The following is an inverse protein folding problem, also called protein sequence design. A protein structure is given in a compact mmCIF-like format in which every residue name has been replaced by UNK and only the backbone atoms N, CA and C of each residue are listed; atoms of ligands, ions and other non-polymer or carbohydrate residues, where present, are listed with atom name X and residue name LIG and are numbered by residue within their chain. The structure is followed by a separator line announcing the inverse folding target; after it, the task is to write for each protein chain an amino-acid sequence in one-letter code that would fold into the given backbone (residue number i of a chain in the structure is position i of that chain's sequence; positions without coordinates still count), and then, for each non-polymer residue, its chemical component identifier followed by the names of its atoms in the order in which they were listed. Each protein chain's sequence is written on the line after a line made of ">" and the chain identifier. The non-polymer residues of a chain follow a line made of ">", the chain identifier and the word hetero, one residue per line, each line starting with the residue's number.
data_IF_040908100542
#
_entry.id   IF_040908100542
#
_cell.length_a   1.000
_cell.length_b   1.000
_cell.length_c   1.000
_cell.angle_alpha   90.00
_cell.angle_beta   90.00
_cell.angle_gamma   90.00
#
_symmetry.space_group_name_H-M   'P 1'
#
loop_
_entity.id
_entity.type
_entity.pdbx_description
1 polymer ?
#
# COMPACT_ATOMS: atom_id res chain seq x y z
N UNK A 1 60.18 16.36 -36.67
CA UNK A 1 59.09 15.29 -36.74
C UNK A 1 59.15 14.83 -35.64
N UNK A 2 57.78 15.75 -35.03
CA UNK A 2 57.20 15.29 -33.07
C UNK A 2 55.96 14.09 -33.41
N UNK A 3 56.27 13.36 -32.40
CA UNK A 3 55.47 12.32 -31.88
C UNK A 3 54.11 11.62 -31.97
N UNK A 4 53.59 11.73 -33.19
CA UNK A 4 52.11 11.80 -33.94
C UNK A 4 52.20 9.88 -33.92
N UNK A 5 53.17 9.13 -33.35
CA UNK A 5 53.02 7.89 -33.36
C UNK A 5 52.05 7.14 -32.55
N UNK A 6 52.47 8.05 -31.36
CA UNK A 6 51.98 7.37 -29.82
C UNK A 6 50.61 7.63 -29.38
N UNK A 7 49.66 8.26 -30.16
CA UNK A 7 48.26 8.38 -30.52
C UNK A 7 47.62 7.39 -31.19
N UNK A 8 48.29 6.67 -32.04
CA UNK A 8 47.58 6.16 -33.35
C UNK A 8 46.82 4.94 -32.65
N UNK A 9 47.38 4.31 -31.70
CA UNK A 9 47.45 3.14 -30.93
C UNK A 9 46.68 3.01 -29.83
N UNK A 10 46.14 3.63 -29.56
CA UNK A 10 45.41 3.80 -28.16
C UNK A 10 43.74 3.66 -28.40
N UNK A 11 43.69 2.02 -28.07
CA UNK A 11 42.46 1.39 -28.24
C UNK A 11 41.56 2.43 -27.28
N UNK A 12 40.55 3.07 -28.46
CA UNK A 12 39.38 3.50 -26.77
C UNK A 12 38.85 2.65 -26.53
N UNK A 13 38.54 2.23 -25.46
CA UNK A 13 37.94 1.04 -25.04
C UNK A 13 36.26 1.86 -24.41
N UNK A 14 35.40 1.42 -25.92
CA UNK A 14 34.24 2.20 -25.89
C UNK A 14 33.58 1.81 -24.90
N UNK A 15 33.69 0.71 -24.22
CA UNK A 15 32.60 0.63 -22.33
C UNK A 15 32.81 1.32 -21.32
N UNK A 16 33.96 2.06 -21.45
CA UNK A 16 34.30 2.87 -20.37
C UNK A 16 33.70 3.91 -20.73
N UNK A 17 33.27 4.36 -22.05
CA UNK A 17 31.79 5.72 -22.34
C UNK A 17 30.80 5.18 -21.98
N UNK A 18 30.35 5.16 -21.36
CA UNK A 18 28.79 5.15 -20.56
C UNK A 18 28.40 6.49 -21.04
N UNK A 19 27.76 5.98 -22.16
CA UNK A 19 26.91 7.86 -22.65
C UNK A 19 26.16 7.97 -21.25
N UNK A 20 26.03 9.73 -21.69
CA UNK A 20 25.39 10.25 -20.90
C UNK A 20 23.79 9.65 -20.25
N UNK A 21 23.28 9.11 -21.14
CA UNK A 21 21.76 8.17 -21.20
C UNK A 21 22.23 6.99 -19.93
N UNK A 22 23.12 6.08 -20.00
CA UNK A 22 23.72 5.10 -19.15
C UNK A 22 23.98 5.84 -17.57
N UNK A 23 25.06 7.08 -17.34
CA UNK A 23 25.06 7.75 -16.20
C UNK A 23 23.51 8.57 -15.55
N UNK A 24 22.42 8.81 -16.72
CA UNK A 24 20.85 8.57 -15.98
C UNK A 24 20.63 7.52 -15.63
N UNK A 25 20.56 6.45 -16.36
CA UNK A 25 20.11 5.27 -15.58
C UNK A 25 20.51 4.90 -14.03
N UNK A 26 22.03 5.36 -14.25
CA UNK A 26 22.23 4.75 -12.31
C UNK A 26 21.84 5.64 -11.50
N UNK A 27 21.61 7.28 -12.13
CA UNK A 27 21.09 7.93 -10.75
C UNK A 27 19.68 7.97 -10.83
N UNK A 28 18.95 6.71 -11.81
CA UNK A 28 17.80 7.25 -11.18
C UNK A 28 17.32 5.84 -10.46
N UNK A 29 17.89 6.58 -9.10
CA UNK A 29 17.65 5.81 -7.59
C UNK A 29 16.45 4.59 -7.87
N UNK A 30 17.10 3.62 -7.53
CA UNK A 30 15.83 2.40 -7.68
C UNK A 30 14.51 2.78 -6.78
N UNK A 31 13.40 3.50 -7.68
CA UNK A 31 12.57 3.85 -7.35
C UNK A 31 11.68 2.41 -6.53
N UNK A 32 11.29 2.78 -5.30
CA UNK A 32 10.85 1.42 -4.78
C UNK A 32 9.21 1.57 -5.82
N UNK A 33 9.35 0.07 -6.05
CA UNK A 33 8.08 -0.07 -6.64
C UNK A 33 7.09 -0.03 -5.98
N UNK A 34 5.38 0.23 -6.87
CA UNK A 34 5.12 1.07 -6.16
C UNK A 34 4.21 0.17 -4.99
N UNK A 35 3.75 -1.22 -5.34
CA UNK A 35 3.73 -2.58 -4.18
C UNK A 35 4.23 -2.14 -2.79
N UNK A 36 5.83 -1.84 -2.62
CA UNK A 36 6.52 -1.43 -1.99
C UNK A 36 6.33 -0.53 -0.90
N UNK A 37 6.02 0.84 -1.60
CA UNK A 37 5.42 2.28 -1.10
C UNK A 37 3.97 1.86 -0.42
N UNK A 38 3.16 1.16 -1.46
CA UNK A 38 1.90 0.91 -0.68
C UNK A 38 2.35 -0.44 0.28
N UNK A 39 2.78 -1.00 0.83
CA UNK A 39 3.02 -1.86 1.70
C UNK A 39 3.57 -1.31 2.72
N UNK A 40 4.57 -0.16 2.90
CA UNK A 40 4.84 1.18 4.01
C UNK A 40 4.40 1.74 4.56
N UNK A 41 3.27 2.44 3.48
CA UNK A 41 2.44 2.62 3.99
C UNK A 41 1.55 2.46 4.77
N UNK A 42 1.24 1.26 4.45
CA UNK A 42 0.46 0.22 5.43
C UNK A 42 1.26 -0.19 6.70
N UNK A 43 2.63 -0.38 6.54
CA UNK A 43 2.82 -0.77 7.78
C UNK A 43 3.12 0.75 8.80
N UNK A 44 3.85 1.87 8.27
CA UNK A 44 4.38 2.50 9.34
C UNK A 44 2.70 3.95 9.63
N UNK A 45 2.04 3.78 8.48
CA UNK A 45 1.02 4.71 8.80
C UNK A 45 -0.56 4.09 9.41
N UNK A 46 -0.10 2.74 9.53
CA UNK A 46 -1.43 2.57 9.52
C UNK A 46 -1.36 1.19 10.47
N UNK A 47 -0.32 -0.01 10.31
CA UNK A 47 -0.42 -0.89 11.17
C UNK A 47 0.08 -0.67 12.58
N UNK A 48 1.61 0.17 12.47
CA UNK A 48 2.69 0.53 13.77
C UNK A 48 1.50 1.77 14.60
N UNK A 49 0.66 2.49 13.88
CA UNK A 49 0.38 3.70 14.88
C UNK A 49 -1.12 2.67 15.37
N UNK A 50 -1.97 1.83 14.82
CA UNK A 50 -3.38 1.71 15.54
C UNK A 50 -2.81 0.41 16.78
N UNK A 51 -1.41 -0.24 16.00
CA UNK A 51 -0.46 -1.33 17.32
C UNK A 51 -0.50 -0.05 18.73
N UNK A 52 0.45 0.87 18.44
CA UNK A 52 0.79 1.87 20.03
C UNK A 52 -0.53 2.18 20.22
N UNK A 53 -1.27 2.53 19.48
CA UNK A 53 -2.69 2.47 20.19
C UNK A 53 -3.14 1.57 20.97
N UNK A 54 -3.33 0.58 20.55
CA UNK A 54 -3.63 -0.64 21.09
C UNK A 54 -2.77 -1.10 22.43
N UNK A 55 -1.39 -0.61 22.48
CA UNK A 55 -0.50 -1.00 23.74
C UNK A 55 -0.90 0.50 24.93
N UNK A 56 -1.08 1.44 24.12
CA UNK A 56 -1.80 2.35 25.36
C UNK A 56 -3.06 2.36 25.95
N UNK A 57 -4.36 2.03 24.42
CA UNK A 57 -5.65 1.93 25.34
C UNK A 57 -6.39 0.51 25.18
N UNK A 58 -5.63 -0.49 24.68
CA UNK A 58 -6.56 -1.72 24.39
C UNK A 58 -6.19 -2.34 26.25
N UNK A 59 -7.14 -2.94 26.50
CA UNK A 59 -7.92 -3.65 27.87
C UNK A 59 -6.40 -4.94 27.75
N UNK A 60 -5.59 -5.30 26.76
CA UNK A 60 -4.96 -6.01 27.05
C UNK A 60 -3.57 -5.17 27.01
N UNK A 61 -3.38 -4.18 26.76
CA UNK A 61 -2.41 -2.88 27.09
C UNK A 61 -1.49 -2.72 28.66
N UNK A 62 0.05 -3.01 28.42
CA UNK A 62 0.44 -2.86 29.90
C UNK A 62 0.51 -1.56 30.29
N UNK A 63 0.06 -0.16 29.66
CA UNK A 63 0.04 1.25 30.35
C UNK A 63 -0.64 1.92 31.18
N UNK A 64 -2.07 1.41 30.74
CA UNK A 64 -2.88 1.91 31.88
C UNK A 64 -4.34 1.23 32.57
N UNK A 65 -3.45 0.82 33.81
CA UNK A 65 -4.33 -0.50 34.60
C UNK A 65 -5.62 -0.22 35.02
N UNK A 66 -6.20 1.04 34.84
CA UNK A 66 -7.58 1.59 35.69
C UNK A 66 -8.14 1.04 34.46
N UNK A 67 -7.89 1.33 33.19
CA UNK A 67 -8.74 1.14 31.74
C UNK A 67 -9.56 -0.11 31.91
N UNK A 68 -8.47 -1.06 32.13
CA UNK A 68 -8.36 -2.39 31.97
C UNK A 68 -9.54 -2.82 33.52
N UNK A 69 -9.53 -2.15 34.64
CA UNK A 69 -10.42 -2.45 35.58
C UNK A 69 -11.64 -2.05 35.59
N UNK A 70 -11.73 -0.65 34.60
CA UNK A 70 -13.39 -0.06 34.16
C UNK A 70 -13.58 -1.04 32.91
N UNK A 71 -13.02 -2.02 32.27
CA UNK A 71 -13.12 -3.21 30.97
C UNK A 71 -14.19 -3.66 31.34
N UNK A 72 -13.12 -4.56 32.67
CA UNK A 72 -13.27 -6.21 33.16
C UNK A 72 -14.82 -6.53 33.89
N UNK A 73 -15.05 -4.97 34.72
CA UNK A 73 -16.12 -4.92 35.00
C UNK A 73 -17.47 -5.26 34.63
N UNK A 74 -17.66 -4.39 33.21
CA UNK A 74 -18.41 -4.19 33.09
C UNK A 74 -17.95 -4.93 30.74
N UNK A 75 -18.28 -6.13 30.60
CA UNK A 75 -18.13 -5.91 28.70
C UNK A 75 -18.69 -5.76 27.98
N UNK A 76 -20.13 -4.95 28.38
CA UNK A 76 -20.78 -4.18 27.30
C UNK A 76 -20.12 -2.64 27.01
N UNK A 77 -19.60 -1.94 27.82
CA UNK A 77 -18.61 -0.89 27.82
C UNK A 77 -16.97 -0.88 26.94
N UNK A 78 -17.17 -2.14 26.84
CA UNK A 78 -15.75 -2.29 25.91
C UNK A 78 -15.94 -1.68 24.53
N UNK A 79 -17.23 -1.97 23.66
CA UNK A 79 -17.76 -1.97 22.90
C UNK A 79 -17.96 -0.09 22.58
N UNK A 80 -18.59 -0.21 23.90
CA UNK A 80 -18.94 1.29 23.98
C UNK A 80 -17.61 2.43 23.99
N UNK A 81 -16.65 1.98 24.55
CA UNK A 81 -15.31 2.40 24.22
C UNK A 81 -14.27 2.59 22.96
N UNK A 82 -13.97 1.25 22.66
CA UNK A 82 -13.32 0.79 21.82
C UNK A 82 -13.51 1.17 20.56
N UNK A 83 -15.41 0.89 19.99
CA UNK A 83 -15.76 1.14 18.72
C UNK A 83 -15.85 2.99 18.22
N UNK A 84 -15.84 3.64 19.07
CA UNK A 84 -15.82 5.10 18.87
C UNK A 84 -14.18 5.23 19.08
N UNK A 85 -13.40 4.94 19.52
CA UNK A 85 -11.95 5.15 19.50
C UNK A 85 -11.46 4.47 18.22
N UNK A 86 -11.83 3.03 17.16
CA UNK A 86 -11.71 2.76 16.73
C UNK A 86 -11.99 3.22 15.48
N UNK A 87 -13.10 4.01 15.27
CA UNK A 87 -13.68 4.47 14.50
C UNK A 87 -13.11 5.86 14.38
N UNK A 88 -12.89 6.84 15.01
CA UNK A 88 -11.89 8.01 15.33
C UNK A 88 -10.53 7.75 14.21
N UNK A 89 -9.84 6.78 14.88
CA UNK A 89 -8.93 6.02 13.90
C UNK A 89 -8.71 5.75 12.94
N UNK A 90 -9.32 4.84 12.88
CA UNK A 90 -10.11 4.77 10.98
C UNK A 90 -10.35 6.15 10.59
N UNK A 91 -10.69 7.19 11.20
CA UNK A 91 -11.70 8.23 10.36
C UNK A 91 -10.11 8.88 10.24
N UNK A 92 -9.27 9.02 10.65
CA UNK A 92 -7.70 9.61 10.60
C UNK A 92 -7.15 8.99 9.62
N UNK A 93 -6.76 7.66 9.70
CA UNK A 93 -5.93 7.15 8.75
C UNK A 93 -6.41 7.21 7.33
N UNK A 94 -7.85 7.42 7.20
CA UNK A 94 -9.06 7.29 5.51
C UNK A 94 -8.55 8.59 4.90
N UNK A 95 -8.81 9.90 6.30
CA UNK A 95 -8.08 11.18 5.64
C UNK A 95 -6.89 10.90 5.59
N UNK A 96 -5.66 10.45 6.21
CA UNK A 96 -4.49 10.71 5.42
C UNK A 96 -4.09 9.65 4.24
N UNK A 97 -4.86 8.50 3.72
CA UNK A 97 -4.85 7.91 3.01
C UNK A 97 -5.30 8.80 1.90
N UNK A 98 -6.37 9.65 1.88
CA UNK A 98 -7.17 9.98 0.58
C UNK A 98 -6.18 11.08 0.72
N UNK A 99 -5.45 11.74 1.45
CA UNK A 99 -4.70 12.87 1.16
C UNK A 99 -2.96 12.14 -0.11
N UNK A 100 -2.62 11.41 0.75
CA UNK A 100 -1.40 10.80 -0.16
C UNK A 100 -2.18 10.32 -1.58
N UNK A 101 -3.43 10.10 -1.77
CA UNK A 101 -3.79 9.42 -3.18
C UNK A 101 -4.08 10.87 -4.04
N UNK A 102 -5.05 11.52 -3.42
CA UNK A 102 -5.96 12.55 -4.19
C UNK A 102 -4.78 14.22 -4.31
N UNK A 103 -4.60 14.91 -3.22
CA UNK A 103 -3.08 15.97 -3.37
C UNK A 103 -2.11 15.84 -3.03
N UNK A 104 -1.42 14.64 -2.52
CA UNK A 104 -0.11 14.28 -2.79
C UNK A 104 0.44 13.22 -4.23
N UNK A 105 -0.40 12.97 -4.78
CA UNK A 105 -0.32 12.28 -5.73
C UNK A 105 0.56 10.90 -5.88
N UNK A 106 1.05 10.39 -4.55
CA UNK A 106 1.77 9.34 -4.07
C UNK A 106 1.16 8.25 -4.61
N UNK A 107 0.56 7.61 -4.09
CA UNK A 107 -0.70 6.57 -3.82
C UNK A 107 -1.34 6.58 -5.15
N UNK A 108 -1.39 5.30 -6.04
CA UNK A 108 -2.69 5.08 -7.33
C UNK A 108 -4.12 4.83 -6.27
N UNK A 109 -5.35 5.57 -7.13
CA UNK A 109 -6.23 5.01 -6.18
C UNK A 109 -6.55 3.31 -6.18
N UNK A 110 -5.78 2.82 -7.05
CA UNK A 110 -6.05 1.19 -7.05
C UNK A 110 -5.52 0.76 -5.75
N UNK A 111 -4.37 1.43 -4.97
CA UNK A 111 -4.11 1.39 -3.35
C UNK A 111 -4.98 1.03 -2.58
N UNK A 112 -6.40 1.58 -2.83
CA UNK A 112 -7.46 1.60 -1.75
C UNK A 112 -7.59 -0.05 -1.31
N UNK A 113 -7.49 -0.56 -2.99
CA UNK A 113 -7.71 -1.90 -2.43
C UNK A 113 -7.59 -3.19 -1.07
N UNK A 114 -6.19 -2.13 -1.15
CA UNK A 114 -5.02 -3.10 0.43
C UNK A 114 -5.21 -2.32 1.38
N UNK A 115 -5.06 -0.94 1.11
CA UNK A 115 -4.91 0.28 2.44
C UNK A 115 -6.56 -0.41 2.98
N UNK A 116 -7.31 -0.10 2.74
CA UNK A 116 -8.87 0.01 3.04
C UNK A 116 -9.09 -1.42 3.96
N UNK A 117 -8.50 -2.53 3.43
CA UNK A 117 -8.52 -3.99 4.09
C UNK A 117 -7.73 -4.20 5.82
N UNK A 118 -6.49 -3.48 5.14
CA UNK A 118 -5.56 -3.50 5.95
C UNK A 118 -6.16 -2.34 7.41
N UNK A 119 -6.79 -1.66 7.37
CA UNK A 119 -7.14 -0.63 7.87
C UNK A 119 -8.54 -1.08 8.71
N UNK A 120 -9.27 -1.58 8.52
CA UNK A 120 -10.43 -2.77 8.85
C UNK A 120 -10.00 -3.93 9.52
N UNK A 121 -8.53 -4.45 8.78
CA UNK A 121 -8.05 -5.78 10.05
C UNK A 121 -7.81 -4.91 11.22
N UNK A 122 -6.65 -3.48 10.73
CA UNK A 122 -6.43 -2.96 12.20
C UNK A 122 -7.31 -2.79 13.47
N UNK A 123 -8.54 -2.32 12.43
CA UNK A 123 -9.18 -1.41 13.65
C UNK A 123 -10.53 -2.87 13.92
N UNK A 124 -10.53 -3.92 13.79
CA UNK A 124 -11.15 -4.96 14.03
C UNK A 124 -10.58 -5.78 15.20
N UNK A 125 -8.80 -5.50 15.02
CA UNK A 125 -7.79 -5.71 16.02
C UNK A 125 -8.13 -5.01 17.25
N UNK A 126 -8.11 -3.69 17.27
CA UNK A 126 -8.54 -2.94 18.33
C UNK A 126 -9.71 -3.01 19.11
N UNK A 127 -10.76 -3.37 18.42
CA UNK A 127 -12.20 -3.43 19.10
C UNK A 127 -12.32 -4.74 19.79
N UNK A 128 -11.38 -5.63 19.16
CA UNK A 128 -11.49 -7.55 19.77
C UNK A 128 -10.48 -7.69 21.25
N UNK A 129 -9.96 -5.94 21.75
CA UNK A 129 -9.31 -6.24 22.43
C UNK A 129 -9.97 -6.37 23.80
N UNK A 130 -8.97 -7.13 24.92
CA UNK A 130 -10.25 -7.22 26.04
C UNK A 130 -10.95 -8.58 25.93
N UNK A 131 -10.96 -8.76 24.77
CA UNK A 131 -11.71 -11.04 24.37
C UNK A 131 -11.11 -11.62 25.74
N UNK A 132 -12.13 -12.69 25.92
CA UNK A 132 -11.65 -13.37 27.13
C UNK A 132 -10.19 -13.94 27.39
N UNK A 133 -8.97 -14.13 27.77
CA UNK A 133 -8.07 -14.26 28.34
C UNK A 133 -7.81 -15.35 28.04
N UNK A 134 -7.33 -16.12 26.93
CA UNK A 134 -6.92 -16.90 25.85
C UNK A 134 -7.86 -17.62 24.69
N UNK A 135 -8.43 -16.79 24.33
CA UNK A 135 -9.22 -17.07 23.21
C UNK A 135 -8.62 -15.82 21.84
N UNK A 136 -7.40 -15.66 21.72
CA UNK A 136 -6.38 -14.31 20.60
C UNK A 136 -6.90 -15.18 19.60
N UNK A 137 -7.65 -15.83 19.03
CA UNK A 137 -8.02 -16.35 17.78
C UNK A 137 -9.22 -15.35 17.31
N UNK A 138 -9.94 -15.13 18.24
CA UNK A 138 -10.82 -14.36 18.12
C UNK A 138 -10.75 -12.63 17.60
N UNK A 139 -9.77 -12.48 17.97
CA UNK A 139 -9.18 -11.39 17.72
C UNK A 139 -8.28 -11.40 16.27
N UNK A 140 -7.60 -12.34 15.76
CA UNK A 140 -6.61 -12.67 14.66
C UNK A 140 -7.59 -13.55 13.33
N UNK A 141 -8.08 -13.79 13.73
CA UNK A 141 -9.25 -14.43 12.81
C UNK A 141 -10.00 -13.71 12.02
N UNK A 142 -10.65 -12.71 12.11
CA UNK A 142 -11.56 -11.62 11.56
C UNK A 142 -10.52 -10.49 11.06
N UNK A 143 -9.09 -10.18 11.70
CA UNK A 143 -7.99 -9.48 11.04
C UNK A 143 -7.74 -9.83 10.24
N UNK A 144 -6.72 -11.44 9.98
CA UNK A 144 -6.59 -12.11 9.12
C UNK A 144 -7.41 -12.34 7.45
N UNK A 145 -8.80 -12.63 7.85
CA UNK A 145 -9.82 -12.61 7.13
C UNK A 145 -10.01 -11.59 6.16
N UNK A 146 -9.97 -10.52 6.82
CA UNK A 146 -10.17 -9.34 5.94
C UNK A 146 -9.14 -8.89 5.52
N UNK A 147 -7.69 -9.01 5.82
CA UNK A 147 -6.53 -9.20 5.03
C UNK A 147 -6.76 -9.98 3.71
N UNK A 148 -7.15 -11.08 3.93
CA UNK A 148 -6.92 -12.30 3.14
C UNK A 148 -8.13 -11.84 2.06
N UNK A 149 -9.34 -11.12 2.38
CA UNK A 149 -9.89 -10.68 1.14
C UNK A 149 -9.89 -9.50 0.19
N UNK A 150 -8.64 -8.85 0.68
CA UNK A 150 -7.67 -8.26 -0.19
C UNK A 150 -7.80 -8.92 -1.36
N UNK A 151 -7.05 -10.48 -1.69
CA UNK A 151 -6.53 -10.89 -2.65
C UNK A 151 -7.55 -11.53 -3.73
N UNK A 152 -8.86 -11.66 -3.74
CA UNK A 152 -9.68 -12.15 -4.64
C UNK A 152 -9.88 -10.49 -5.06
N UNK A 153 -10.20 -9.52 -3.90
CA UNK A 153 -10.81 -7.67 -4.56
C UNK A 153 -9.37 -7.83 -5.52
N UNK A 154 -8.22 -7.51 -5.12
CA UNK A 154 -6.89 -7.11 -6.23
C UNK A 154 -7.64 -8.30 -7.53
N UNK A 155 -7.64 -9.70 -7.58
CA UNK A 155 -7.53 -10.14 -8.37
C UNK A 155 -8.13 -9.95 -9.61
N UNK A 156 -9.85 -9.58 -8.96
CA UNK A 156 -10.87 -9.04 -9.61
C UNK A 156 -10.71 -8.08 -9.97
N UNK A 157 -10.02 -6.62 -9.57
CA UNK A 157 -10.14 -5.26 -10.06
C UNK A 157 -8.88 -5.71 -11.32
N UNK A 158 -7.64 -6.65 -11.33
CA UNK A 158 -6.25 -6.97 -12.16
C UNK A 158 -7.15 -7.39 -13.36
N UNK A 159 -8.51 -8.29 -13.40
CA UNK A 159 -9.16 -9.12 -14.43
C UNK A 159 -9.93 -7.74 -15.63
N UNK A 160 -10.46 -7.11 -14.27
CA UNK A 160 -10.94 -5.98 -14.90
C UNK A 160 -10.08 -4.59 -15.85
N UNK A 161 -9.44 -4.32 -15.12
CA UNK A 161 -8.19 -3.81 -16.12
C UNK A 161 -7.96 -4.23 -17.18
N UNK A 162 -7.42 -5.72 -17.08
CA UNK A 162 -7.19 -6.24 -18.31
C UNK A 162 -8.28 -6.28 -19.32
N UNK A 163 -9.38 -6.69 -19.05
CA UNK A 163 -10.72 -6.36 -20.07
C UNK A 163 -10.98 -5.26 -20.49
N UNK A 164 -11.00 -4.02 -20.13
CA UNK A 164 -10.63 -2.58 -20.24
C UNK A 164 -9.21 -2.38 -21.41
N UNK A 165 -8.55 -2.60 -20.95
CA UNK A 165 -7.36 -2.30 -22.13
C UNK A 165 -7.39 -3.05 -23.77
N UNK A 166 -8.02 -4.59 -23.28
CA UNK A 166 -8.19 -5.27 -24.53
C UNK A 166 -9.12 -4.92 -25.00
N UNK A 167 -10.46 -4.46 -24.94
CA UNK A 167 -11.79 -3.21 -25.47
C UNK A 167 -11.00 -2.24 -26.22
N UNK A 168 -9.89 -1.23 -25.33
CA UNK A 168 -9.60 -0.55 -26.21
C UNK A 168 -8.79 -0.69 -27.24
N UNK A 169 -7.86 -1.44 -27.25
CA UNK A 169 -7.11 -1.92 -27.93
C UNK A 169 -7.91 -2.45 -29.20
N UNK A 170 -8.90 -2.83 -28.87
CA UNK A 170 -10.04 -3.89 -30.32
C UNK A 170 -10.75 -2.11 -31.20
N UNK A 171 -11.07 -0.74 -30.06
CA UNK A 171 -11.40 0.37 -30.61
C UNK A 171 -10.12 0.83 -31.69
N UNK A 172 -9.31 0.91 -31.08
CA UNK A 172 -8.11 1.55 -31.66
C UNK A 172 -7.65 0.86 -32.66
N UNK A 173 -7.82 -0.49 -33.06
CA UNK A 173 -7.80 -1.12 -34.22
C UNK A 173 -8.91 -0.67 -35.10
N UNK A 174 -9.54 -1.27 -34.80
CA UNK A 174 -11.21 -1.16 -35.83
C UNK A 174 -11.15 0.67 -36.36
N UNK A 175 -10.80 1.56 -35.45
CA UNK A 175 -10.31 3.10 -36.09
C UNK A 175 -9.15 3.14 -37.03
N UNK A 176 -7.90 2.22 -36.77
CA UNK A 176 -7.00 2.06 -37.84
C UNK A 176 -7.13 1.78 -39.05
N UNK A 177 -8.31 0.45 -38.78
CA UNK A 177 -8.63 -0.53 -40.13
C UNK A 177 -10.13 0.95 -40.88
N UNK A 178 -10.79 1.19 -39.95
CA UNK A 178 -11.66 2.48 -40.86
C UNK A 178 -10.47 3.38 -41.93
N UNK A 179 -9.83 4.26 -40.78
CA UNK A 179 -9.16 5.19 -41.50
C UNK A 179 -8.21 4.74 -42.41
N UNK A 180 -7.78 3.50 -42.64
CA UNK A 180 -7.01 3.18 -43.56
C UNK A 180 -7.72 2.63 -44.90
N UNK A 181 -8.88 2.65 -44.82
CA UNK A 181 -9.92 1.82 -45.75
C UNK A 181 -10.60 3.35 -46.60
N UNK A 182 -10.46 4.50 -45.59
CA UNK A 182 -11.12 5.70 -46.42
C UNK A 182 -9.56 6.13 -46.90
N UNK A 183 -8.11 5.74 -47.17
CA UNK A 183 -7.40 6.35 -48.02
C UNK A 183 -7.01 5.46 -48.97
N UNK A 184 -7.66 4.40 -48.92
CA UNK A 184 -7.48 3.71 -50.29
C UNK A 184 -8.71 4.03 -50.94
#
# INVERSE_FOLDING_TARGET
>A
MSNNKKWKNKKINLDTYKSASEVKKERNKKQLSMSWKISLVALFLVAIPSFLVFLIFGADGWIIPALKQMIDANPWKRWAIYLPISLAIAGVQFAIISLLIWKFKVLQPSALNFLVAVVLAMNSFLVSSGAESGKWWIRVLPAIGLAFLAIPVIAINRAVAKKKLRVEEQKIKEEEKKIKSLLD
#
